data_IF_580350001286
#
_entry.id   IF_580350001286
#
_cell.length_a   1.000
_cell.length_b   1.000
_cell.length_c   1.000
_cell.angle_alpha   90.00
_cell.angle_beta   90.00
_cell.angle_gamma   90.00
#
_symmetry.space_group_name_H-M   'P 1'
#
loop_
_entity.id
_entity.type
_entity.pdbx_description
1 polymer ?
#
# COMPACT_ATOMS: atom_id res chain seq x y z
N UNK A 1 -10.03 -11.21 -7.19
CA UNK A 1 -10.69 -10.01 -8.06
C UNK A 1 -9.70 -9.46 -9.13
N UNK A 2 -10.18 -9.74 -10.10
CA UNK A 2 -9.46 -9.06 -11.56
C UNK A 2 -9.25 -7.42 -11.69
N UNK A 3 -8.53 -6.71 -12.32
CA UNK A 3 -8.26 -5.48 -12.56
C UNK A 3 -9.54 -5.03 -13.36
N UNK A 4 -10.07 -5.70 -14.08
CA UNK A 4 -11.51 -5.22 -14.91
C UNK A 4 -12.42 -5.23 -13.77
N UNK A 5 -12.55 -6.50 -12.87
CA UNK A 5 -13.94 -6.02 -11.74
C UNK A 5 -13.55 -5.07 -11.01
N UNK A 6 -12.27 -4.32 -10.57
CA UNK A 6 -12.14 -3.53 -9.38
C UNK A 6 -12.55 -1.65 -9.92
N UNK A 7 -12.17 -2.23 -11.50
CA UNK A 7 -12.61 -0.86 -12.62
C UNK A 7 -14.15 -0.55 -12.76
N UNK A 8 -14.68 -1.68 -12.96
CA UNK A 8 -16.07 -2.03 -13.07
C UNK A 8 -16.59 -1.23 -11.38
N UNK A 9 -16.45 -1.78 -10.28
CA UNK A 9 -17.13 -1.46 -8.91
C UNK A 9 -16.47 0.14 -8.85
N UNK A 10 -15.27 0.14 -9.15
CA UNK A 10 -14.90 1.79 -8.79
C UNK A 10 -15.91 2.43 -9.03
N UNK A 11 -16.37 2.59 -10.74
CA UNK A 11 -17.69 3.62 -11.34
C UNK A 11 -18.67 3.42 -10.20
N UNK A 12 -19.19 2.17 -10.29
CA UNK A 12 -20.54 1.87 -9.54
C UNK A 12 -19.96 2.31 -8.01
N UNK A 13 -19.59 2.45 -7.65
CA UNK A 13 -19.08 2.71 -5.52
C UNK A 13 -18.99 5.06 -6.15
N UNK A 14 -18.04 5.37 -7.13
CA UNK A 14 -18.48 6.67 -7.69
C UNK A 14 -20.01 7.36 -7.87
N UNK A 15 -21.05 6.53 -8.64
CA UNK A 15 -22.10 6.70 -8.91
C UNK A 15 -23.39 6.56 -7.74
N UNK A 16 -22.67 5.97 -6.47
CA UNK A 16 -23.61 5.31 -5.02
C UNK A 16 -24.09 4.24 -5.46
N UNK A 17 -24.00 3.49 -6.94
CA UNK A 17 -24.70 2.02 -7.31
C UNK A 17 -24.26 0.68 -6.17
N UNK A 18 -22.91 0.69 -5.77
CA UNK A 18 -22.05 0.04 -5.06
C UNK A 18 -21.72 0.93 -3.19
N UNK A 19 -22.08 0.28 -2.60
CA UNK A 19 -21.60 0.92 -0.76
C UNK A 19 -20.55 0.22 -0.44
N UNK A 20 -19.91 -1.14 -1.21
CA UNK A 20 -18.85 -1.70 -0.46
C UNK A 20 -17.50 -0.97 -0.31
N UNK A 21 -16.61 -0.93 0.53
CA UNK A 21 -15.20 -0.39 0.63
C UNK A 21 -14.02 -1.28 -0.14
N UNK A 22 -13.94 -0.99 -0.99
CA UNK A 22 -12.89 -1.90 -1.62
C UNK A 22 -11.37 -0.90 -1.62
N UNK A 23 -10.32 -2.17 -1.30
CA UNK A 23 -8.79 -1.48 -1.27
C UNK A 23 -8.09 -2.63 -2.11
N UNK A 24 -7.88 -1.63 -3.54
CA UNK A 24 -6.89 -2.37 -4.53
C UNK A 24 -5.15 -2.00 -3.76
N UNK A 25 -5.19 -3.47 -2.81
CA UNK A 25 -3.57 -2.53 -2.32
C UNK A 25 -2.65 -4.16 -2.54
N UNK A 26 -1.04 -3.73 -2.39
CA UNK A 26 -0.44 -4.85 -3.38
C UNK A 26 -0.70 -5.21 -4.79
N UNK A 27 -1.02 -4.35 -5.18
CA UNK A 27 -1.05 -4.38 -6.88
C UNK A 27 0.63 -4.14 -7.39
N UNK A 28 0.89 -5.51 -7.39
CA UNK A 28 2.11 -5.43 -8.81
C UNK A 28 2.38 -4.79 -10.62
N UNK A 29 1.74 -4.04 -10.14
CA UNK A 29 1.39 -2.89 -11.76
C UNK A 29 2.95 -3.26 -12.40
N UNK A 30 3.83 -2.75 -12.16
CA UNK A 30 4.87 -2.56 -13.09
C UNK A 30 5.24 -4.07 -13.34
N UNK A 31 5.56 -5.30 -13.04
CA UNK A 31 5.39 -6.15 -13.67
C UNK A 31 4.93 -6.51 -15.34
N UNK A 32 4.06 -5.61 -15.13
CA UNK A 32 3.26 -5.46 -16.47
C UNK A 32 4.20 -4.73 -17.37
N UNK A 33 5.13 -5.28 -18.52
CA UNK A 33 6.26 -5.05 -18.94
C UNK A 33 6.19 -3.89 -20.13
N UNK A 34 4.90 -3.18 -19.96
CA UNK A 34 4.62 -1.92 -20.75
C UNK A 34 4.50 -0.72 -20.30
N UNK A 35 5.07 -0.87 -18.79
CA UNK A 35 5.05 0.52 -18.23
C UNK A 35 5.94 0.93 -17.56
N UNK A 36 6.80 0.31 -17.90
CA UNK A 36 8.45 0.90 -17.57
C UNK A 36 8.76 2.48 -17.57
N UNK A 37 7.87 3.37 -18.07
CA UNK A 37 8.47 4.67 -18.27
C UNK A 37 7.14 5.47 -17.52
N UNK A 38 6.24 5.01 -16.52
CA UNK A 38 5.28 5.66 -16.07
C UNK A 38 6.04 6.94 -14.94
N UNK A 39 7.13 6.24 -14.36
CA UNK A 39 7.57 7.19 -13.29
C UNK A 39 9.55 7.04 -13.71
N UNK A 40 10.05 7.95 -12.91
CA UNK A 40 11.38 7.56 -12.97
C UNK A 40 12.07 7.73 -10.97
N UNK A 41 12.95 6.82 -10.65
CA UNK A 41 13.22 6.45 -9.49
C UNK A 41 14.32 7.81 -9.17
N UNK A 42 13.75 8.43 -7.74
CA UNK A 42 14.98 9.36 -7.46
C UNK A 42 15.74 8.96 -7.38
N UNK A 43 17.47 9.44 -7.33
CA UNK A 43 18.46 8.51 -7.47
C UNK A 43 18.96 8.14 -5.53
N UNK A 44 17.98 9.44 -4.76
CA UNK A 44 18.16 8.79 -3.46
C UNK A 44 17.78 7.54 -3.04
N UNK A 45 16.79 7.17 -3.88
CA UNK A 45 16.22 5.41 -3.40
C UNK A 45 16.92 4.36 -4.26
N UNK A 46 17.99 4.99 -5.33
CA UNK A 46 18.64 3.83 -6.44
C UNK A 46 19.42 3.05 -5.90
N UNK A 47 19.57 2.43 -4.26
CA UNK A 47 19.88 1.52 -3.66
C UNK A 47 18.82 0.40 -3.65
N UNK A 48 18.54 -0.51 -4.58
CA UNK A 48 17.22 -1.20 -4.41
C UNK A 48 17.67 -2.42 -4.50
N UNK A 49 18.25 -2.89 -3.70
CA UNK A 49 18.95 -4.70 -3.45
C UNK A 49 17.38 -5.77 -3.28
N UNK A 50 16.40 -5.25 -3.05
CA UNK A 50 15.25 -5.94 -2.75
C UNK A 50 14.69 -6.25 -4.46
N UNK A 51 14.46 -5.38 -5.26
CA UNK A 51 14.23 -5.29 -6.96
C UNK A 51 15.68 -5.78 -7.53
N UNK A 52 17.08 -5.46 -7.27
CA UNK A 52 17.99 -6.16 -7.66
C UNK A 52 18.02 -7.12 -7.47
N UNK A 53 17.40 -7.81 -6.41
CA UNK A 53 17.99 -9.46 -6.11
C UNK A 53 17.00 -10.09 -6.97
N UNK A 54 15.59 -9.51 -7.27
CA UNK A 54 14.64 -9.94 -7.87
C UNK A 54 14.67 -10.02 -9.59
N UNK A 55 15.37 -8.68 -9.87
CA UNK A 55 15.73 -8.68 -11.84
C UNK A 55 16.65 -9.59 -11.98
N UNK A 56 17.87 -10.51 -11.01
CA UNK A 56 18.79 -11.04 -11.35
C UNK A 56 18.50 -12.49 -11.20
N UNK A 57 16.99 -12.75 -11.04
CA UNK A 57 16.71 -14.18 -10.72
C UNK A 57 15.33 -14.05 -11.52
N UNK A 58 15.45 -15.21 -12.44
CA UNK A 58 14.34 -16.14 -13.42
C UNK A 58 12.87 -16.04 -12.79
N UNK A 59 12.62 -14.87 -11.82
CA UNK A 59 11.40 -15.53 -10.87
C UNK A 59 10.63 -14.02 -11.28
N UNK A 60 9.50 -14.11 -11.88
CA UNK A 60 9.02 -12.83 -11.91
C UNK A 60 7.89 -12.97 -11.00
N UNK A 61 8.82 -11.53 -9.90
CA UNK A 61 8.28 -10.59 -8.65
C UNK A 61 8.93 -9.56 -8.55
N UNK A 62 8.48 -8.78 -7.83
CA UNK A 62 9.28 -7.31 -7.41
C UNK A 62 8.34 -6.94 -6.19
N UNK A 63 9.20 -5.73 -5.64
CA UNK A 63 8.76 -4.95 -4.81
C UNK A 63 8.06 -3.26 -5.06
N UNK A 64 7.29 -3.60 -6.42
CA UNK A 64 6.80 -2.05 -6.54
C UNK A 64 5.30 -2.35 -7.05
N UNK A 65 4.70 -1.44 -5.73
CA UNK A 65 3.32 -2.27 -5.21
C UNK A 65 2.34 -0.28 -6.12
N UNK A 66 1.67 -1.11 -6.53
CA UNK A 66 0.59 0.21 -6.67
C UNK A 66 -0.87 0.36 -5.30
N UNK A 67 -1.70 1.52 -4.93
CA UNK A 67 -2.46 1.28 -4.20
C UNK A 67 -3.32 2.12 -4.91
N UNK A 68 -4.77 2.10 -5.14
CA UNK A 68 -5.78 2.66 -5.17
C UNK A 68 -7.05 2.22 -4.03
N UNK A 69 -7.94 3.57 -3.77
CA UNK A 69 -8.90 3.29 -2.64
C UNK A 69 -9.95 4.44 -2.43
N UNK A 70 -11.02 4.29 -2.51
CA UNK A 70 -12.23 5.68 -2.08
C UNK A 70 -11.32 6.13 -0.22
N UNK A 71 -11.59 7.02 0.03
CA UNK A 71 -11.83 7.69 1.08
C UNK A 71 -12.50 7.08 2.47
N UNK A 72 -11.66 6.46 3.34
CA UNK A 72 -12.27 5.35 4.16
C UNK A 72 -11.18 4.21 4.17
N UNK A 73 -10.79 3.92 2.82
CA UNK A 73 -9.49 2.40 3.17
C UNK A 73 -8.37 3.22 3.82
N UNK A 74 -7.55 2.02 4.47
CA UNK A 74 -6.66 2.11 5.63
C UNK A 74 -5.78 0.72 5.35
N UNK A 75 -4.56 1.03 5.56
CA UNK A 75 -3.78 0.09 6.17
C UNK A 75 -3.67 -0.68 7.35
N UNK A 76 -3.19 -1.18 8.40
CA UNK A 76 -3.39 -1.81 9.06
C UNK A 76 -1.89 -1.68 9.53
N UNK A 77 -1.42 -1.03 10.80
CA UNK A 77 -0.34 -1.04 11.37
C UNK A 77 0.42 -2.21 11.43
N UNK A 78 1.83 -1.71 10.59
CA UNK A 78 2.85 -3.15 10.42
C UNK A 78 4.02 -2.13 9.99
N UNK A 79 5.11 -3.39 10.18
CA UNK A 79 6.06 -3.12 9.95
C UNK A 79 6.67 -3.76 8.39
N UNK A 80 7.44 -2.91 7.33
CA UNK A 80 7.71 -3.43 5.57
C UNK A 80 8.39 -5.42 5.82
N UNK A 81 8.22 -5.99 5.25
CA UNK A 81 8.80 -7.11 4.75
C UNK A 81 10.05 -6.99 5.01
N UNK A 82 10.68 -8.36 5.29
CA UNK A 82 12.42 -7.53 5.74
C UNK A 82 12.77 -6.73 6.58
N UNK A 83 11.76 -6.51 7.08
CA UNK A 83 12.44 -5.11 8.20
C UNK A 83 13.18 -4.09 7.05
N UNK A 84 12.37 -3.63 5.16
CA UNK A 84 13.00 -2.93 4.73
C UNK A 84 12.34 -1.30 4.55
N UNK A 85 13.27 -0.47 3.69
CA UNK A 85 12.92 0.82 3.87
C UNK A 85 11.90 1.16 1.99
N UNK A 86 11.01 1.53 2.40
CA UNK A 86 9.62 2.17 1.81
C UNK A 86 9.70 3.44 1.38
N UNK A 87 9.83 3.65 -0.01
CA UNK A 87 9.49 5.16 -0.47
C UNK A 87 7.81 4.99 -1.18
N UNK A 88 7.22 5.92 -0.92
CA UNK A 88 5.62 5.89 -1.47
C UNK A 88 5.89 7.41 -2.32
N UNK A 89 5.42 7.35 -3.52
CA UNK A 89 4.68 9.04 -4.01
C UNK A 89 3.19 9.02 -4.03
N UNK A 90 2.82 9.91 -3.85
CA UNK A 90 1.18 10.03 -3.49
C UNK A 90 0.96 10.96 -4.89
N UNK A 91 0.09 10.25 -6.04
CA UNK A 91 -0.11 10.79 -7.24
C UNK A 91 -1.29 11.76 -7.05
N UNK A 92 -2.30 10.83 -6.11
CA UNK A 92 -3.95 11.97 -6.17
C UNK A 92 -4.15 11.43 -4.51
N UNK A 93 -5.13 12.37 -4.72
CA UNK A 93 -5.57 12.43 -2.96
C UNK A 93 -4.99 12.74 -2.09
N UNK A 94 -5.41 11.79 -0.84
CA UNK A 94 -4.29 12.72 0.39
C UNK A 94 -4.94 11.39 1.15
N UNK A 95 -3.32 10.39 1.66
CA UNK A 95 -2.96 9.59 2.71
C UNK A 95 -2.29 10.37 3.91
N UNK A 96 -2.93 9.19 5.41
CA UNK A 96 -2.86 10.49 6.42
C UNK A 96 -1.46 8.98 6.81
N UNK A 97 -0.43 9.39 7.41
CA UNK A 97 0.64 8.24 8.13
C UNK A 97 0.72 8.48 9.33
N UNK A 98 0.53 7.05 10.32
CA UNK A 98 1.27 7.57 11.70
C UNK A 98 2.28 6.48 11.61
N UNK A 99 3.51 7.04 12.01
CA UNK A 99 5.16 6.46 12.05
C UNK A 99 5.46 6.68 13.18
N UNK A 100 5.37 5.38 13.97
CA UNK A 100 5.90 5.03 15.45
C UNK A 100 7.86 4.70 15.32
N UNK A 101 8.77 5.27 16.32
CA UNK A 101 9.69 4.75 16.30
C UNK A 101 9.81 3.42 16.59
N UNK A 102 10.71 2.71 16.38
CA UNK A 102 11.03 1.37 16.58
C UNK A 102 11.54 1.22 18.45
N UNK A 103 11.10 0.22 18.98
CA UNK A 103 11.34 -0.50 20.19
C UNK A 103 10.15 0.46 20.93
N UNK A 104 9.68 1.93 20.91
CA UNK A 104 8.79 2.14 21.66
C UNK A 104 7.16 1.98 21.35
N UNK A 105 6.64 0.76 21.10
CA UNK A 105 5.42 0.47 21.17
C UNK A 105 5.27 -1.08 21.53
N UNK A 106 4.58 -0.71 22.76
CA UNK A 106 3.70 -2.11 22.90
C UNK A 106 2.51 -2.89 22.19
N UNK A 107 2.20 -1.67 21.26
CA UNK A 107 0.85 -1.99 20.34
C UNK A 107 1.25 -2.58 19.20
N UNK A 108 2.79 -3.50 19.11
CA UNK A 108 2.70 -4.12 17.62
C UNK A 108 2.73 -5.39 18.24
N UNK A 109 2.47 -5.67 19.57
CA UNK A 109 2.58 -6.83 19.97
C UNK A 109 1.10 -7.48 19.88
N UNK A 110 0.10 -6.18 19.75
CA UNK A 110 -1.29 -6.33 19.56
C UNK A 110 -1.45 -7.49 18.56
N UNK A 111 -1.35 -8.76 19.25
CA UNK A 111 -1.89 -10.00 17.68
C UNK A 111 -3.83 -9.78 18.40
N UNK A 112 -4.34 -8.95 17.50
CA UNK A 112 -6.15 -9.15 17.24
C UNK A 112 -5.97 -7.39 16.97
N UNK A 113 -6.51 -7.74 16.41
CA UNK A 113 -7.88 -6.52 15.44
C UNK A 113 -7.96 -4.82 15.91
N UNK A 114 -6.87 -4.36 15.31
CA UNK A 114 -6.82 -2.80 14.94
C UNK A 114 -8.46 -2.74 13.77
N UNK A 115 -9.82 -3.41 14.37
CA UNK A 115 -10.66 -3.34 14.14
C UNK A 115 -10.99 -1.79 14.36
N UNK A 116 -11.47 -0.84 13.79
CA UNK A 116 -11.98 0.62 14.20
C UNK A 116 -10.70 1.38 14.48
N UNK A 117 -9.34 2.31 13.96
CA UNK A 117 -9.13 3.73 14.30
C UNK A 117 -10.50 4.45 14.70
N UNK A 118 -10.74 4.23 16.00
CA UNK A 118 -11.90 5.38 16.20
C UNK A 118 -11.10 6.69 16.22
N UNK A 119 -12.29 7.89 15.74
CA UNK A 119 -11.60 9.39 14.94
C UNK A 119 -10.79 9.99 16.40
N UNK A 120 -10.77 9.26 17.41
CA UNK A 120 -10.47 9.56 18.20
C UNK A 120 -9.40 9.19 19.18
N UNK A 121 -8.52 9.54 19.57
CA UNK A 121 -6.96 8.66 19.84
C UNK A 121 -7.13 8.60 21.11
N UNK A 122 -8.39 9.31 21.64
CA UNK A 122 -8.23 9.10 23.54
C UNK A 122 -8.88 7.36 24.01
N UNK A 123 -9.09 6.87 23.15
CA UNK A 123 -10.02 5.92 23.20
C UNK A 123 -9.94 4.39 23.16
N UNK A 124 -8.44 4.43 22.73
CA UNK A 124 -7.80 3.22 22.63
C UNK A 124 -7.08 2.46 23.65
N UNK A 125 -7.42 2.86 25.10
CA UNK A 125 -6.66 2.05 26.51
C UNK A 125 -7.97 2.27 27.15
#
# INVERSE_FOLDING_TARGET
MTLRQYADYWSDFHSAADTRLLYLKDWHYFKLERDRGLYSLPSIFSADWLNEFWDMRDVDDDFRFMYLGPAGTWTPLHVDVYHSYSWSANIYGRKRWWLFPPGNNPWLYCRLTIATFSKNASDIC
#
